data_IF_616957222686
#
_entry.id   IF_616957222686
#
_cell.length_a   1.000
_cell.length_b   1.000
_cell.length_c   1.000
_cell.angle_alpha   90.00
_cell.angle_beta   90.00
_cell.angle_gamma   90.00
#
_symmetry.space_group_name_H-M   'P 1'
#
loop_
_entity.id
_entity.type
_entity.pdbx_description
1 polymer ?
#
# COMPACT_ATOMS: atom_id res chain seq x y z
N UNK A 1 28.21 7.55 11.95
CA UNK A 1 26.67 6.69 12.24
C UNK A 1 25.85 7.35 12.04
N UNK A 2 25.30 8.76 12.36
CA UNK A 2 24.19 9.32 12.33
C UNK A 2 24.28 10.15 10.74
N UNK A 3 25.23 9.87 10.22
CA UNK A 3 24.36 10.50 8.66
C UNK A 3 24.54 9.00 7.52
N UNK A 4 24.39 7.98 8.18
CA UNK A 4 24.28 6.65 7.34
C UNK A 4 22.48 6.35 7.26
N UNK A 5 22.18 6.94 8.80
CA UNK A 5 20.81 6.53 8.58
C UNK A 5 19.36 8.01 7.91
N UNK A 6 20.25 9.14 8.01
CA UNK A 6 19.38 10.00 7.88
C UNK A 6 19.04 10.05 6.31
N UNK A 7 20.10 9.84 5.85
CA UNK A 7 19.87 9.72 4.23
C UNK A 7 18.69 8.92 3.67
N UNK A 8 18.56 7.41 3.91
CA UNK A 8 17.54 6.58 4.12
C UNK A 8 16.31 7.40 4.22
N UNK A 9 16.19 7.88 5.43
CA UNK A 9 14.83 8.28 6.01
C UNK A 9 14.70 9.81 5.21
N UNK A 10 15.33 10.48 4.84
CA UNK A 10 15.23 11.59 3.68
C UNK A 10 14.78 11.47 2.80
N UNK A 11 15.27 10.51 1.99
CA UNK A 11 14.93 10.05 0.72
C UNK A 11 13.52 9.47 0.57
N UNK A 12 12.85 7.95 2.08
CA UNK A 12 12.03 7.54 2.27
C UNK A 12 10.49 8.99 2.10
N UNK A 13 11.33 9.83 2.82
CA UNK A 13 10.08 11.54 3.31
C UNK A 13 10.14 11.53 2.07
N UNK A 14 11.31 12.29 1.22
CA UNK A 14 10.84 12.68 -0.01
C UNK A 14 10.35 12.12 -0.76
N UNK A 15 10.36 10.75 -1.01
CA UNK A 15 9.23 9.62 -2.07
C UNK A 15 8.15 10.08 -1.96
N UNK A 16 7.86 10.17 -0.27
CA UNK A 16 6.46 10.07 0.11
C UNK A 16 5.41 11.59 -0.34
N UNK A 17 6.66 12.48 -0.21
CA UNK A 17 6.06 13.83 -0.40
C UNK A 17 5.52 14.10 -2.05
N UNK A 18 6.44 13.62 -2.87
CA UNK A 18 6.63 13.64 -4.07
C UNK A 18 5.78 12.67 -4.66
N UNK A 19 5.85 11.83 -4.81
CA UNK A 19 4.65 10.51 -5.01
C UNK A 19 4.24 9.80 -4.62
N UNK A 20 3.55 10.21 -2.85
CA UNK A 20 3.02 9.29 -1.73
C UNK A 20 3.31 7.84 -2.40
N UNK A 21 1.59 7.33 -2.45
CA UNK A 21 1.63 5.69 -2.35
C UNK A 21 1.71 5.04 -4.01
N UNK A 22 2.11 6.00 -4.67
CA UNK A 22 2.54 5.57 -6.24
C UNK A 22 3.71 4.70 -6.07
N UNK A 23 4.84 4.84 -5.38
CA UNK A 23 5.86 4.12 -5.17
C UNK A 23 5.57 3.10 -4.86
N UNK A 24 4.36 2.71 -3.81
CA UNK A 24 3.81 1.26 -3.74
C UNK A 24 3.22 0.46 -4.67
N UNK A 25 2.98 1.10 -5.54
CA UNK A 25 2.07 0.67 -7.16
C UNK A 25 3.07 0.23 -8.53
N UNK A 26 4.30 0.93 -8.22
CA UNK A 26 4.84 0.88 -9.30
C UNK A 26 6.72 0.26 -9.48
N UNK A 27 7.03 1.21 -7.96
CA UNK A 27 8.27 0.67 -7.91
C UNK A 27 8.83 -0.56 -6.89
N UNK A 28 7.71 -0.99 -5.95
CA UNK A 28 7.42 -2.32 -4.80
C UNK A 28 7.92 -3.39 -5.93
N UNK A 29 8.54 -4.44 -5.98
CA UNK A 29 8.55 -5.34 -6.39
C UNK A 29 7.84 -6.38 -5.74
N UNK A 30 7.83 -6.34 -4.54
CA UNK A 30 6.88 -7.41 -3.67
C UNK A 30 5.50 -6.79 -4.36
N UNK A 31 5.16 -5.94 -5.03
CA UNK A 31 3.50 -5.34 -4.62
C UNK A 31 3.57 -5.77 -5.90
N UNK A 32 4.51 -6.02 -6.90
CA UNK A 32 4.22 -6.51 -8.21
C UNK A 32 3.99 -7.78 -8.50
N UNK A 33 4.85 -8.90 -7.27
CA UNK A 33 4.82 -10.18 -7.50
C UNK A 33 3.59 -10.48 -6.75
N UNK A 34 2.83 -9.60 -5.42
CA UNK A 34 1.67 -10.31 -5.59
C UNK A 34 0.48 -10.57 -6.79
N UNK A 35 0.77 -9.04 -7.42
CA UNK A 35 0.18 -8.57 -8.24
C UNK A 35 0.05 -9.57 -9.66
N UNK A 36 1.37 -10.35 -9.86
CA UNK A 36 1.73 -10.90 -10.86
C UNK A 36 0.67 -12.48 -10.54
N UNK A 37 0.69 -12.54 -8.78
CA UNK A 37 0.19 -13.69 -8.41
C UNK A 37 -1.39 -13.77 -9.10
N UNK A 38 -2.07 -12.57 -8.46
CA UNK A 38 -3.41 -12.26 -8.48
C UNK A 38 -4.05 -11.97 -10.17
N UNK A 39 -3.18 -12.17 -11.01
CA UNK A 39 -3.39 -12.73 -12.07
C UNK A 39 -3.44 -14.12 -12.99
N UNK A 40 -3.21 -14.94 -12.22
CA UNK A 40 -3.67 -16.44 -12.35
C UNK A 40 -5.13 -16.71 -11.86
N UNK A 41 -5.89 -16.94 -13.31
CA UNK A 41 -7.28 -17.22 -13.24
C UNK A 41 -7.76 -18.58 -12.15
N UNK A 42 -7.95 -18.34 -11.09
CA UNK A 42 -9.04 -19.30 -10.24
C UNK A 42 -10.11 -19.04 -10.36
N UNK A 43 -10.93 -18.99 -9.87
CA UNK A 43 -12.19 -19.07 -9.63
C UNK A 43 -12.53 -18.06 -8.59
N UNK A 44 -12.44 -16.61 -9.05
CA UNK A 44 -12.36 -15.39 -7.63
C UNK A 44 -13.66 -15.61 -7.01
N UNK A 45 -14.39 -16.49 -6.22
CA UNK A 45 -15.79 -16.02 -5.56
C UNK A 45 -15.50 -14.41 -5.26
N UNK A 46 -16.33 -13.46 -5.69
CA UNK A 46 -16.05 -11.76 -5.50
C UNK A 46 -16.50 -11.73 -4.12
N UNK A 47 -15.52 -12.26 -3.66
CA UNK A 47 -15.63 -11.60 -1.61
C UNK A 47 -15.53 -10.04 -1.48
N UNK A 48 -16.69 -10.07 -1.38
CA UNK A 48 -17.15 -8.41 -1.10
C UNK A 48 -15.76 -8.23 -0.22
N UNK A 49 -14.76 -6.73 -0.40
CA UNK A 49 -13.84 -6.71 0.48
C UNK A 49 -14.18 -5.25 1.25
N UNK A 50 -16.09 -4.92 1.32
CA UNK A 50 -16.35 -4.27 1.63
C UNK A 50 -16.47 -4.39 3.12
N UNK A 51 -16.61 -5.58 3.72
CA UNK A 51 -16.90 -6.29 5.10
C UNK A 51 -15.11 -6.07 5.64
N UNK A 52 -14.26 -6.40 4.77
CA UNK A 52 -13.10 -6.08 5.52
C UNK A 52 -12.29 -4.72 5.43
N UNK A 53 -13.30 -3.54 5.25
CA UNK A 53 -12.70 -2.12 5.25
C UNK A 53 -11.99 -2.04 6.63
N UNK A 54 -12.38 -2.55 8.16
CA UNK A 54 -12.05 -2.10 9.28
C UNK A 54 -10.45 -2.72 9.17
N UNK A 55 -10.19 -3.67 8.56
CA UNK A 55 -8.92 -4.32 8.79
C UNK A 55 -7.71 -3.70 8.18
N UNK A 56 -7.99 -2.64 7.31
CA UNK A 56 -6.97 -1.45 6.96
C UNK A 56 -6.34 -0.43 7.92
N UNK A 57 -7.07 -0.39 9.21
CA UNK A 57 -6.74 0.07 10.60
C UNK A 57 -5.27 -0.89 10.88
N UNK A 58 -5.22 -2.11 10.85
CA UNK A 58 -4.47 -3.09 11.47
C UNK A 58 -3.28 -2.57 10.87
N UNK A 59 -2.91 -1.96 9.45
CA UNK A 59 -1.68 -1.71 8.79
C UNK A 59 -0.97 -0.68 9.69
N UNK A 60 -1.80 0.41 10.30
CA UNK A 60 -1.40 1.61 11.26
C UNK A 60 -0.69 1.43 12.67
N UNK A 61 -1.62 0.67 13.08
CA UNK A 61 -1.78 -0.36 14.31
C UNK A 61 -0.49 -0.93 14.45
N UNK A 62 0.30 -1.69 13.35
CA UNK A 62 1.39 -1.98 13.10
C UNK A 62 2.78 -1.12 12.86
N UNK A 63 1.89 -0.09 12.40
CA UNK A 63 3.09 0.89 11.73
C UNK A 63 3.62 1.63 13.23
N UNK A 64 2.36 2.33 14.00
CA UNK A 64 2.70 2.35 15.45
C UNK A 64 3.81 1.75 16.34
N UNK A 65 3.45 0.01 16.40
CA UNK A 65 4.43 -1.20 17.04
C UNK A 65 5.36 -0.87 16.84
N UNK A 66 5.65 -0.68 14.98
CA UNK A 66 7.07 -1.32 14.66
C UNK A 66 8.07 0.37 15.02
N UNK A 67 7.03 1.12 15.44
CA UNK A 67 7.67 2.60 15.69
C UNK A 67 8.14 2.59 17.23
N UNK A 68 7.12 2.22 18.07
CA UNK A 68 7.08 2.46 19.26
C UNK A 68 8.34 1.30 20.25
N UNK A 69 8.15 -0.25 19.19
CA UNK A 69 8.37 -1.41 19.86
C UNK A 69 10.26 -0.92 20.32
N UNK A 70 10.80 -0.63 19.01
CA UNK A 70 12.36 -0.51 18.73
C UNK A 70 12.75 0.73 19.73
N UNK A 71 11.75 1.78 20.07
CA UNK A 71 11.95 2.94 21.15
C UNK A 71 11.90 2.55 22.52
N UNK A 72 11.44 1.43 22.67
CA UNK A 72 11.04 1.12 24.29
C UNK A 72 12.02 0.03 24.65
N UNK A 73 12.67 -1.08 23.64
CA UNK A 73 13.51 -2.36 23.74
C UNK A 73 14.90 -1.76 23.10
N UNK A 74 15.10 -0.85 23.29
CA UNK A 74 16.65 -0.52 22.80
C UNK A 74 17.96 -1.17 23.09
N UNK A 75 18.90 -2.16 22.28
CA UNK A 75 19.91 -2.69 23.12
C UNK A 75 20.94 -2.33 23.89
N UNK A 76 21.81 -2.60 24.26
CA UNK A 76 23.24 -2.03 25.12
C UNK A 76 23.76 -0.90 23.61
N UNK A 77 23.98 -1.26 23.11
CA UNK A 77 24.04 -0.38 22.03
C UNK A 77 23.61 0.62 21.28
N UNK A 78 22.55 0.92 21.80
CA UNK A 78 20.96 1.85 21.22
C UNK A 78 20.79 1.66 20.27
N UNK A 79 20.77 0.06 19.77
CA UNK A 79 20.15 0.06 18.46
C UNK A 79 18.79 -0.60 18.73
N UNK A 80 17.26 -0.17 18.18
CA UNK A 80 16.00 -0.68 18.33
C UNK A 80 15.85 -1.82 17.42
N UNK A 81 15.36 -3.25 18.20
CA UNK A 81 15.10 -4.57 17.01
C UNK A 81 14.51 -4.38 16.23
N UNK A 82 14.60 -4.79 14.89
CA UNK A 82 13.66 -4.69 14.13
C UNK A 82 12.80 -5.75 13.87
N UNK A 83 11.38 -5.68 15.11
CA UNK A 83 10.78 -7.00 14.94
C UNK A 83 9.95 -6.97 14.23
N UNK A 84 9.17 -6.41 13.29
CA UNK A 84 8.53 -6.44 12.11
C UNK A 84 9.67 -6.98 11.01
N UNK A 85 10.20 -6.47 10.49
CA UNK A 85 11.08 -6.93 9.62
C UNK A 85 11.81 -8.43 9.58
N UNK A 86 12.24 -9.03 11.40
CA UNK A 86 12.35 -10.36 11.56
C UNK A 86 11.48 -11.10 11.79
N UNK A 87 10.40 -10.77 12.02
CA UNK A 87 9.16 -12.16 11.91
C UNK A 87 8.19 -11.72 10.84
N UNK A 88 7.71 -10.84 11.02
CA UNK A 88 6.65 -11.14 9.80
C UNK A 88 6.77 -10.62 8.30
N UNK A 89 7.74 -9.62 8.16
CA UNK A 89 8.24 -9.25 6.44
C UNK A 89 8.16 -10.15 5.91
N UNK A 90 7.32 -10.98 4.69
CA UNK A 90 8.03 -12.18 3.77
C UNK A 90 9.21 -11.47 2.61
N UNK A 91 8.96 -10.04 2.81
CA UNK A 91 9.90 -9.84 1.23
C UNK A 91 11.56 -10.05 1.80
N UNK A 92 11.64 -10.29 2.37
CA UNK A 92 13.12 -10.27 3.34
C UNK A 92 13.72 -12.24 2.72
N UNK A 93 12.51 -12.64 2.73
CA UNK A 93 12.58 -14.15 2.27
C UNK A 93 12.52 -14.26 0.86
N UNK A 94 11.98 -13.79 0.16
CA UNK A 94 11.68 -13.48 -1.51
C UNK A 94 12.58 -13.16 -2.33
N UNK A 95 13.20 -11.82 -1.85
CA UNK A 95 14.23 -11.00 -2.42
C UNK A 95 15.50 -11.58 -1.96
N UNK A 96 15.73 -12.23 -0.59
CA UNK A 96 17.00 -11.86 -0.05
C UNK A 96 17.39 -13.23 0.79
N UNK A 97 16.53 -14.19 0.90
CA UNK A 97 16.81 -15.25 1.32
C UNK A 97 16.55 -16.99 0.15
N UNK A 98 15.90 -16.35 -0.83
CA UNK A 98 15.61 -17.79 -1.67
C UNK A 98 16.55 -17.56 -2.48
N UNK A 99 17.02 -16.52 -3.20
CA UNK A 99 18.57 -15.90 -4.18
C UNK A 99 19.90 -16.24 -3.39
N UNK A 100 19.97 -15.86 -1.96
CA UNK A 100 21.01 -16.20 -1.55
C UNK A 100 21.61 -17.73 -1.36
N UNK A 101 20.33 -18.31 -0.98
CA UNK A 101 20.41 -19.84 -0.74
C UNK A 101 20.47 -20.38 -1.94
N UNK A 102 20.03 -19.84 -2.95
CA UNK A 102 20.48 -20.88 -3.73
C UNK A 102 21.71 -20.43 -5.05
N UNK A 103 22.51 -19.59 -4.10
CA UNK A 103 23.66 -19.07 -5.00
C UNK A 103 24.96 -19.35 -3.88
N UNK A 104 24.48 -20.03 -2.95
CA UNK A 104 25.64 -19.98 -1.84
C UNK A 104 25.30 -21.48 -0.90
N UNK A 105 25.68 -22.70 -0.57
CA UNK A 105 25.49 -23.44 -0.13
C UNK A 105 25.48 -23.23 1.43
N UNK A 106 26.89 -22.36 2.08
CA UNK A 106 27.09 -22.17 3.31
C UNK A 106 25.57 -21.17 4.42
N UNK A 107 25.26 -20.20 3.21
CA UNK A 107 23.86 -19.85 3.96
C UNK A 107 23.00 -21.29 3.82
N UNK A 108 22.50 -21.64 2.87
CA UNK A 108 21.42 -22.74 3.10
C UNK A 108 21.75 -24.01 4.60
N UNK A 109 22.86 -24.03 4.70
CA UNK A 109 23.54 -24.73 6.14
C UNK A 109 22.72 -23.76 7.20
N UNK A 110 23.01 -21.99 7.17
CA UNK A 110 22.95 -21.83 8.35
C UNK A 110 21.22 -21.02 8.64
N UNK A 111 20.46 -21.43 7.49
CA UNK A 111 19.45 -21.23 7.37
C UNK A 111 18.48 -21.85 8.75
N UNK A 112 17.96 -21.29 9.74
CA UNK A 112 17.64 -21.68 11.07
C UNK A 112 16.05 -22.10 10.74
N UNK A 113 15.45 -22.08 12.26
CA UNK A 113 13.65 -22.43 12.54
C UNK A 113 12.87 -20.57 12.00
N UNK A 114 13.83 -19.91 12.16
CA UNK A 114 13.21 -18.51 11.42
C UNK A 114 12.88 -18.30 10.32
N UNK A 115 13.94 -18.73 9.14
CA UNK A 115 13.76 -18.77 7.76
C UNK A 115 12.18 -19.82 7.64
N UNK A 116 12.52 -20.94 8.49
CA UNK A 116 11.00 -21.78 8.17
C UNK A 116 9.34 -21.10 8.48
N UNK A 117 9.61 -20.22 9.55
CA UNK A 117 8.66 -19.39 10.04
C UNK A 117 8.15 -18.49 8.96
N UNK A 118 9.21 -17.77 8.46
CA UNK A 118 9.57 -16.83 7.55
C UNK A 118 8.57 -17.52 6.22
N UNK A 119 9.17 -18.53 5.73
CA UNK A 119 8.66 -19.32 4.57
C UNK A 119 6.97 -19.75 4.79
N UNK A 120 6.54 -20.17 5.89
CA UNK A 120 5.13 -20.30 6.10
C UNK A 120 4.38 -18.71 6.12
N UNK A 121 4.68 -17.53 6.04
CA UNK A 121 4.37 -16.26 6.39
C UNK A 121 4.27 -16.09 5.19
N UNK A 122 5.26 -16.21 3.99
CA UNK A 122 5.55 -15.59 2.84
C UNK A 122 4.20 -17.08 2.09
N UNK A 123 4.01 -17.95 2.34
CA UNK A 123 3.07 -19.03 1.75
C UNK A 123 1.38 -18.28 2.01
N UNK A 124 1.64 -18.00 3.33
CA UNK A 124 0.12 -17.71 3.70
C UNK A 124 -0.31 -16.15 2.89
N UNK A 125 0.90 -15.27 2.64
CA UNK A 125 0.92 -14.22 1.39
C UNK A 125 0.52 -14.59 0.48
N UNK A 126 1.16 -15.53 -0.44
CA UNK A 126 0.82 -15.79 -1.45
C UNK A 126 -0.18 -16.49 -1.64
N UNK A 127 -0.96 -17.23 -1.50
CA UNK A 127 -2.78 -17.71 -0.55
C UNK A 127 -3.42 -17.01 -0.80
N UNK A 128 -3.05 -15.91 -0.05
CA UNK A 128 -4.44 -14.12 0.58
C UNK A 128 -4.03 -13.63 -0.78
N UNK A 129 -2.86 -13.83 -2.06
CA UNK A 129 -2.81 -12.80 -2.94
C UNK A 129 -3.62 -13.33 -3.94
N UNK A 130 -4.02 -14.84 -3.99
CA UNK A 130 -4.82 -15.75 -4.95
C UNK A 130 -5.63 -14.86 -4.95
N UNK A 131 -6.49 -15.15 -3.94
CA UNK A 131 -7.54 -14.47 -3.00
C UNK A 131 -7.95 -13.17 -3.18
N UNK A 132 -7.07 -11.99 -2.62
CA UNK A 132 -7.47 -10.60 -2.97
C UNK A 132 -6.14 -9.91 -3.58
N UNK A 133 -6.64 -9.02 -4.09
CA UNK A 133 -5.53 -7.70 -4.81
C UNK A 133 -4.67 -7.46 -3.70
N UNK A 134 -3.33 -7.24 -3.69
CA UNK A 134 -2.12 -7.28 -2.43
C UNK A 134 -2.42 -6.81 -1.50
N UNK A 135 -3.48 -8.43 -1.05
CA UNK A 135 -3.43 -8.28 0.79
C UNK A 135 -2.44 -8.03 1.83
N UNK A 136 -1.33 -7.88 1.69
CA UNK A 136 0.03 -7.69 2.42
C UNK A 136 0.17 -5.85 2.50
N UNK A 137 0.02 -5.65 1.59
CA UNK A 137 0.32 -3.84 0.85
C UNK A 137 -0.72 -3.52 1.34
N UNK A 138 -2.36 -3.80 1.56
CA UNK A 138 -3.94 -3.45 2.00
C UNK A 138 -3.28 -3.16 3.33
N UNK A 139 -3.40 -4.40 4.34
CA UNK A 139 -3.54 -4.62 5.52
C UNK A 139 -2.55 -4.70 6.19
N UNK A 140 -1.56 -5.42 6.06
CA UNK A 140 -0.20 -5.88 6.81
C UNK A 140 1.03 -4.73 6.76
N UNK A 141 1.44 -4.12 5.68
CA UNK A 141 2.52 -3.56 5.22
C UNK A 141 2.76 -2.04 5.93
N UNK A 142 3.60 -2.12 6.95
CA UNK A 142 3.91 -0.45 7.95
C UNK A 142 4.59 0.59 6.77
N UNK A 143 5.51 0.03 5.82
CA UNK A 143 5.58 1.37 5.01
C UNK A 143 4.45 1.94 4.18
N UNK A 144 3.58 0.96 4.12
CA UNK A 144 2.49 1.62 2.98
C UNK A 144 1.37 2.35 3.94
N UNK A 145 1.27 1.94 4.89
CA UNK A 145 0.51 2.80 5.89
C UNK A 145 1.53 4.41 6.06
N UNK A 146 2.88 4.18 6.06
CA UNK A 146 3.63 5.17 6.21
C UNK A 146 3.26 5.96 4.97
N UNK A 147 3.44 5.89 3.96
CA UNK A 147 3.53 6.83 2.31
C UNK A 147 1.55 6.95 2.70
N UNK A 148 0.93 5.96 2.78
CA UNK A 148 -1.08 6.55 3.33
C UNK A 148 -0.88 8.06 3.55
N UNK A 149 0.01 8.34 5.07
CA UNK A 149 -0.29 9.14 5.17
C UNK A 149 -0.01 10.80 4.81
N UNK A 150 1.33 10.57 4.08
CA UNK A 150 1.57 11.71 2.78
C UNK A 150 0.59 11.34 1.34
N UNK A 151 0.02 10.62 1.16
CA UNK A 151 -0.89 10.57 0.16
C UNK A 151 -2.07 11.79 0.27
N UNK A 152 -1.72 12.63 1.27
CA UNK A 152 -2.84 13.70 0.78
C UNK A 152 -2.04 14.94 1.08
N UNK A 153 -0.86 14.87 0.92
CA UNK A 153 0.40 16.19 1.41
C UNK A 153 1.20 16.20 -0.27
N UNK A 154 0.98 14.94 -1.09
CA UNK A 154 2.10 14.91 -2.33
C UNK A 154 1.58 15.85 -3.11
N UNK A 155 2.39 15.74 -3.81
CA UNK A 155 2.05 17.15 -5.18
C UNK A 155 1.57 16.26 -6.17
N UNK A 156 1.77 14.22 -6.63
CA UNK A 156 0.90 13.46 -7.21
C UNK A 156 -0.20 13.47 -6.54
N UNK A 157 -1.75 13.42 -8.23
CA UNK A 157 -2.32 13.29 -7.40
C UNK A 157 -3.97 12.96 -8.03
N UNK A 158 -4.78 12.73 -7.78
CA UNK A 158 -6.11 12.24 -8.68
C UNK A 158 -7.00 13.72 -8.81
N UNK A 159 -7.85 13.74 -9.71
CA UNK A 159 -8.44 14.58 -9.59
C UNK A 159 -9.89 14.17 -10.75
N UNK A 160 -10.95 15.26 -10.23
CA UNK A 160 -11.92 14.17 -10.69
C UNK A 160 -12.87 15.67 -11.12
N UNK A 161 -13.16 15.86 -12.65
CA UNK A 161 -13.91 17.06 -13.33
C UNK A 161 -15.30 16.95 -12.48
N UNK A 162 -16.08 17.82 -11.77
CA UNK A 162 -17.15 17.36 -11.87
C UNK A 162 -17.96 17.76 -12.62
N UNK A 163 -18.00 18.71 -13.98
CA UNK A 163 -19.08 19.13 -15.08
C UNK A 163 -18.88 17.77 -15.80
N UNK A 164 -17.59 17.03 -15.97
CA UNK A 164 -17.67 16.03 -17.00
C UNK A 164 -18.27 14.35 -16.05
N UNK A 165 -18.69 14.45 -15.17
CA UNK A 165 -18.58 13.36 -14.25
C UNK A 165 -20.14 13.02 -14.32
N UNK A 166 -20.81 11.90 -15.02
CA UNK A 166 -22.25 11.24 -14.72
C UNK A 166 -22.85 10.56 -14.04
N UNK A 167 -21.66 10.26 -12.89
CA UNK A 167 -21.97 10.00 -11.61
C UNK A 167 -22.10 8.20 -11.77
N UNK A 168 -21.61 7.52 -13.01
CA UNK A 168 -21.68 6.25 -13.50
C UNK A 168 -21.53 5.48 -12.63
N UNK A 169 -20.52 5.32 -11.90
CA UNK A 169 -19.99 4.41 -10.60
C UNK A 169 -19.08 3.31 -11.64
N UNK A 170 -18.45 3.87 -12.46
CA UNK A 170 -17.70 2.89 -13.15
C UNK A 170 -16.12 2.94 -12.88
N UNK A 171 -15.74 3.79 -12.19
CA UNK A 171 -14.26 3.85 -11.70
C UNK A 171 -14.34 3.46 -9.98
N UNK A 172 -15.26 3.27 -9.36
CA UNK A 172 -15.54 2.76 -8.33
C UNK A 172 -15.62 0.88 -8.80
N UNK A 173 -16.03 0.68 -9.67
CA UNK A 173 -16.16 -0.94 -10.02
C UNK A 173 -14.73 -1.14 -10.10
N UNK A 174 -13.93 -0.18 -11.28
CA UNK A 174 -12.48 -0.42 -11.74
C UNK A 174 -11.31 -0.60 -10.37
N UNK A 175 -11.91 0.14 -9.61
CA UNK A 175 -10.69 0.38 -8.18
C UNK A 175 -10.50 -1.12 -7.38
N UNK A 176 -9.56 -1.81 -7.68
CA UNK A 176 -9.17 -2.96 -7.21
C UNK A 176 -8.44 -2.42 -5.70
N UNK A 177 -8.47 -1.23 -5.27
CA UNK A 177 -8.11 -0.90 -3.87
C UNK A 177 -9.58 -0.83 -3.52
N UNK A 178 -10.76 -0.73 -3.71
CA UNK A 178 -11.85 -0.64 -3.06
C UNK A 178 -11.95 1.28 -2.74
N UNK A 179 -11.46 2.55 -3.04
CA UNK A 179 -11.27 3.06 -3.07
C UNK A 179 -12.29 4.45 -4.32
N UNK A 180 -12.99 4.73 -3.59
CA UNK A 180 -14.60 5.37 -4.50
C UNK A 180 -13.82 6.89 -4.62
N UNK A 181 -13.29 7.06 -5.83
CA UNK A 181 -12.12 7.97 -6.54
C UNK A 181 -13.12 9.32 -6.62
N UNK A 182 -14.31 9.46 -6.65
CA UNK A 182 -15.58 10.43 -6.59
C UNK A 182 -15.48 11.51 -5.47
N UNK A 183 -15.35 10.67 -4.28
CA UNK A 183 -15.36 11.25 -3.04
C UNK A 183 -14.57 11.53 -2.32
N UNK A 184 -13.34 10.89 -2.72
CA UNK A 184 -12.24 10.87 -2.08
C UNK A 184 -11.01 10.86 -2.95
N UNK A 185 -10.97 12.47 -4.05
CA UNK A 185 -9.87 11.44 -5.02
C UNK A 185 -8.13 11.51 -4.40
N UNK A 186 -7.74 11.92 -3.67
CA UNK A 186 -6.38 11.89 -2.57
C UNK A 186 -6.92 10.83 -1.56
N UNK A 187 -7.52 9.91 -1.89
CA UNK A 187 -7.68 8.89 -0.55
C UNK A 187 -6.47 8.03 -0.06
N UNK A 188 -6.29 8.21 1.24
CA UNK A 188 -4.75 7.76 1.80
C UNK A 188 -4.85 6.37 0.92
N UNK A 189 -5.51 5.37 0.78
CA UNK A 189 -5.26 3.78 0.30
C UNK A 189 -5.18 3.98 -1.57
N UNK A 190 -5.33 4.98 -2.40
CA UNK A 190 -4.80 5.36 -3.58
C UNK A 190 -3.72 5.16 -3.90
N UNK A 191 -3.38 3.89 -5.05
CA UNK A 191 -1.96 3.87 -5.08
C UNK A 191 -1.99 4.52 -6.43
N UNK A 192 -2.60 4.88 -7.14
CA UNK A 192 -2.61 5.72 -8.24
C UNK A 192 -2.05 4.75 -9.80
N UNK A 193 -3.10 3.63 -9.30
CA UNK A 193 -2.67 2.46 -10.67
C UNK A 193 -3.26 3.51 -12.24
N UNK A 194 -4.18 4.32 -12.05
CA UNK A 194 -4.29 4.81 -12.80
C UNK A 194 -6.11 3.86 -13.99
N UNK A 195 -6.31 2.54 -13.23
CA UNK A 195 -7.62 1.87 -13.77
C UNK A 195 -9.15 2.48 -13.42
N UNK A 196 -9.05 3.73 -12.74
CA UNK A 196 -10.63 4.67 -12.79
C UNK A 196 -10.28 5.55 -13.85
N UNK A 197 -9.01 5.96 -14.31
CA UNK A 197 -8.99 6.84 -15.28
C UNK A 197 -9.20 6.12 -16.85
N UNK A 198 -8.77 5.09 -17.03
CA UNK A 198 -8.55 3.58 -18.18
C UNK A 198 -10.33 3.76 -18.15
N UNK A 199 -11.13 3.03 -16.87
CA UNK A 199 -12.73 2.90 -16.50
C UNK A 199 -13.72 4.28 -16.97
N UNK A 200 -13.15 5.62 -16.85
CA UNK A 200 -13.94 6.39 -17.28
C UNK A 200 -14.50 6.54 -18.63
N UNK A 201 -15.68 6.47 -18.83
CA UNK A 201 -16.24 6.92 -20.25
C UNK A 201 -16.13 8.28 -20.53
N UNK A 202 -15.72 9.61 -19.74
CA UNK A 202 -16.38 10.85 -20.31
C UNK A 202 -14.67 11.67 -19.83
N UNK A 203 -13.84 10.96 -19.17
CA UNK A 203 -12.11 11.62 -19.24
C UNK A 203 -11.93 12.44 -17.86
N UNK A 204 -13.31 12.13 -17.47
CA UNK A 204 -13.78 13.27 -15.45
C UNK A 204 -12.63 12.66 -14.75
N UNK A 205 -11.96 11.59 -14.94
CA UNK A 205 -10.92 11.38 -13.87
C UNK A 205 -9.56 11.28 -14.36
N UNK A 206 -8.39 12.07 -13.89
CA UNK A 206 -7.50 12.10 -14.34
C UNK A 206 -6.15 12.27 -13.60
N UNK A 207 -5.25 12.44 -13.50
CA UNK A 207 -3.97 12.85 -12.80
C UNK A 207 -3.75 14.26 -12.45
N UNK A 208 -3.40 14.73 -11.46
CA UNK A 208 -2.94 15.98 -11.00
C UNK A 208 -1.25 15.67 -10.65
N UNK A 209 -0.96 16.64 -11.13
CA UNK A 209 0.67 17.15 -11.15
C UNK A 209 0.46 18.31 -10.23
N UNK A 210 1.50 18.45 -8.96
CA UNK A 210 1.32 19.94 -8.31
C UNK A 210 0.99 20.44 -7.42
N UNK A 211 0.51 21.20 -6.18
CA UNK A 211 0.59 21.57 -5.14
C UNK A 211 -1.19 22.29 -5.39
N UNK A 212 -1.46 22.82 -6.70
CA UNK A 212 -2.62 22.56 -6.49
C UNK A 212 -3.94 22.17 -5.94
N UNK A 213 -4.13 22.29 -4.52
CA UNK A 213 -4.94 21.32 -3.71
C UNK A 213 -6.38 22.72 -4.21
N UNK A 214 -6.08 23.46 -4.48
CA UNK A 214 -7.53 24.55 -4.26
C UNK A 214 -7.93 25.30 -4.94
N UNK A 215 -8.35 24.67 -6.30
CA UNK A 215 -9.44 25.82 -7.40
C UNK A 215 -10.89 24.73 -7.54
N UNK A 216 -11.09 23.54 -6.72
CA UNK A 216 -12.50 23.60 -7.37
C UNK A 216 -13.17 22.72 -6.25
N UNK A 217 -12.80 22.79 -4.81
CA UNK A 217 -14.12 22.56 -3.84
C UNK A 217 -14.89 23.14 -3.52
N UNK A 218 -15.44 23.94 -4.25
CA UNK A 218 -16.57 24.69 -3.65
C UNK A 218 -17.79 24.17 -4.51
N UNK A 219 -18.48 23.99 -3.74
CA UNK A 219 -19.63 23.76 -4.17
C UNK A 219 -20.17 21.98 -4.94
N UNK A 220 -20.52 21.14 -3.78
CA UNK A 220 -21.22 20.07 -4.64
C UNK A 220 -22.42 19.87 -3.37
N UNK A 221 -23.44 21.01 -3.78
CA UNK A 221 -24.73 20.75 -2.45
C UNK A 221 -25.82 19.69 -2.38
N UNK A 222 -25.16 18.57 -3.46
CA UNK A 222 -26.31 17.23 -3.72
C UNK A 222 -25.66 16.60 -2.26
N UNK A 223 -24.47 16.59 -1.67
CA UNK A 223 -24.61 15.69 -0.66
C UNK A 223 -25.36 15.50 0.44
N UNK A 224 -26.12 16.72 0.93
CA UNK A 224 -26.61 16.72 2.03
C UNK A 224 -28.26 15.91 1.91
N UNK A 225 -28.45 15.65 0.95
CA UNK A 225 -30.27 14.95 0.56
C UNK A 225 -30.30 13.61 0.95
N UNK A 226 -28.97 12.72 1.06
CA UNK A 226 -29.52 11.58 1.14
C UNK A 226 -28.79 10.41 2.62
N UNK A 227 -29.41 11.30 3.34
CA UNK A 227 -29.00 10.62 4.90
C UNK A 227 -30.27 10.78 5.24
N UNK A 228 -31.91 10.89 4.79
CA UNK A 228 -32.83 11.39 5.29
C UNK A 228 -33.75 10.20 4.42
N UNK A 229 -33.70 8.84 4.03
CA UNK A 229 -34.36 7.88 4.03
C UNK A 229 -34.29 6.74 3.84
#
# INVERSE_FOLDING_TARGET
GVQTCALPIGTLILLGVLLGRFVCGFLCPFGWFQELIHKIPLPKKKLSTKKLRPLRYLKYLILLLTVTLPLIFTNEVGMGNPFFCKYLCPQGVLEGAIPLSLASESVRSALGSLFTWKSVVLGAVVVLSLLFYRPFCKWLCPLGAFYALFNRVSLTGMQVDAHKCVHCGRCEKACKMDVDVTKTPDHPECIRCGMCVKACPTGAVSFRCGLSRGAKEKENPAGKQAVEK
#
